data_IF_132854370491
#
_entry.id   IF_132854370491
#
_cell.length_a   1.000
_cell.length_b   1.000
_cell.length_c   1.000
_cell.angle_alpha   90.00
_cell.angle_beta   90.00
_cell.angle_gamma   90.00
#
_symmetry.space_group_name_H-M   'P 1'
#
loop_
_entity.id
_entity.type
_entity.pdbx_description
1 polymer ?
#
# COMPACT_ATOMS: atom_id res chain seq x y z
N UNK A 1 -2.68 9.38 -24.83
CA UNK A 1 -1.11 9.33 -25.59
C UNK A 1 -0.80 8.27 -25.28
N UNK A 2 -0.10 7.40 -26.68
CA UNK A 2 0.53 6.06 -25.59
C UNK A 2 1.71 6.26 -25.61
N UNK A 3 2.21 5.78 -24.48
CA UNK A 3 3.71 5.44 -24.16
C UNK A 3 4.61 5.01 -25.35
N UNK A 4 4.87 5.19 -26.64
CA UNK A 4 5.92 4.44 -27.44
C UNK A 4 7.30 3.68 -26.68
N UNK A 5 7.30 2.65 -27.28
CA UNK A 5 8.33 1.59 -26.45
C UNK A 5 9.84 2.26 -27.09
N UNK A 6 10.67 2.10 -25.85
CA UNK A 6 12.32 2.64 -26.17
C UNK A 6 13.07 1.96 -27.13
N UNK A 7 13.45 2.48 -28.61
CA UNK A 7 14.41 2.20 -29.02
C UNK A 7 15.73 1.87 -28.67
N UNK A 8 16.64 0.72 -29.25
CA UNK A 8 18.42 0.60 -29.29
C UNK A 8 18.81 2.07 -28.60
N UNK A 9 18.47 2.52 -29.10
CA UNK A 9 19.57 4.09 -29.03
C UNK A 9 18.53 5.19 -27.58
N UNK A 10 17.56 4.68 -26.92
CA UNK A 10 17.25 5.55 -25.65
C UNK A 10 18.31 5.37 -24.36
N UNK A 11 18.59 6.82 -24.21
CA UNK A 11 19.65 7.07 -23.40
C UNK A 11 19.26 6.18 -22.11
N UNK A 12 20.12 5.98 -21.12
CA UNK A 12 20.02 5.61 -20.00
C UNK A 12 18.68 6.32 -19.07
N UNK A 13 19.28 7.88 -18.94
CA UNK A 13 18.22 8.91 -17.83
C UNK A 13 16.59 8.73 -18.93
N UNK A 14 16.58 8.76 -19.94
CA UNK A 14 15.25 8.62 -20.41
C UNK A 14 14.31 7.13 -19.77
N UNK A 15 14.95 6.34 -20.13
CA UNK A 15 14.52 4.76 -19.19
C UNK A 15 14.10 4.67 -17.82
N UNK A 16 15.33 5.67 -17.19
CA UNK A 16 15.14 5.73 -15.49
C UNK A 16 14.08 6.54 -15.46
N UNK A 17 13.84 7.55 -16.12
CA UNK A 17 12.60 8.82 -15.47
C UNK A 17 11.38 8.05 -16.11
N UNK A 18 11.61 7.26 -17.04
CA UNK A 18 9.77 6.37 -17.15
C UNK A 18 9.71 5.34 -16.75
N UNK A 19 10.86 4.68 -15.64
CA UNK A 19 10.79 3.67 -14.82
C UNK A 19 10.13 4.48 -13.20
N UNK A 20 10.80 5.34 -12.99
CA UNK A 20 11.05 6.40 -11.53
C UNK A 20 9.00 7.05 -12.22
N UNK A 21 8.66 7.34 -13.07
CA UNK A 21 6.89 7.90 -13.70
C UNK A 21 5.86 6.65 -13.42
N UNK A 22 6.38 5.40 -13.82
CA UNK A 22 6.00 4.23 -13.45
C UNK A 22 5.32 3.76 -11.93
N UNK A 23 6.53 3.94 -11.14
CA UNK A 23 6.64 3.78 -10.10
C UNK A 23 5.59 4.61 -9.15
N UNK A 24 5.71 6.09 -9.34
CA UNK A 24 5.23 7.02 -8.94
C UNK A 24 4.06 6.72 -8.81
N UNK A 25 3.02 6.58 -10.53
CA UNK A 25 1.94 6.48 -10.50
C UNK A 25 1.25 5.16 -9.39
N UNK A 26 1.87 4.35 -9.89
CA UNK A 26 1.46 2.92 -9.00
C UNK A 26 1.88 2.91 -7.87
N UNK A 27 2.48 3.65 -7.46
CA UNK A 27 2.56 3.84 -5.83
C UNK A 27 1.52 4.52 -4.92
N UNK A 28 0.78 5.58 -5.92
CA UNK A 28 -0.25 6.40 -5.95
C UNK A 28 -1.67 5.39 -6.20
N UNK A 29 -2.04 4.46 -6.65
CA UNK A 29 -3.14 3.37 -7.18
C UNK A 29 -2.85 2.64 -5.81
N UNK A 30 -1.82 1.93 -5.38
CA UNK A 30 -1.30 1.26 -4.13
C UNK A 30 -1.93 1.50 -3.07
N UNK A 31 -1.41 2.80 -2.83
CA UNK A 31 -2.28 3.70 -1.40
C UNK A 31 -3.74 4.07 -1.56
N UNK A 32 -4.17 4.30 -2.42
CA UNK A 32 -5.95 4.22 -3.10
C UNK A 32 -6.34 3.33 -2.74
N UNK A 33 -6.11 2.53 -3.36
CA UNK A 33 -6.80 0.53 -3.29
C UNK A 33 -6.59 0.42 -1.93
N UNK A 34 -5.34 0.60 -1.12
CA UNK A 34 -5.49 0.16 0.39
C UNK A 34 -6.68 1.07 1.07
N UNK A 35 -6.76 2.25 1.29
CA UNK A 35 -7.48 3.29 1.69
C UNK A 35 -9.06 2.82 1.36
N UNK A 36 -9.51 2.58 -0.08
CA UNK A 36 -10.49 1.96 -0.36
C UNK A 36 -10.68 0.55 0.24
N UNK A 37 -9.73 -0.29 0.39
CA UNK A 37 -10.07 -1.93 0.84
C UNK A 37 -10.21 -1.90 2.07
N UNK A 38 -10.18 -0.78 3.12
CA UNK A 38 -10.42 -0.10 4.48
C UNK A 38 -11.91 0.22 4.52
N UNK A 39 -12.12 1.39 4.18
CA UNK A 39 -12.96 1.39 3.68
C UNK A 39 -14.53 0.39 3.57
N UNK A 40 -14.28 -0.30 2.35
CA UNK A 40 -15.52 -1.64 2.01
C UNK A 40 -15.17 -2.59 3.37
N UNK A 41 -14.03 -3.08 3.84
CA UNK A 41 -14.05 -4.11 5.04
C UNK A 41 -14.73 -2.97 6.15
N UNK A 42 -14.69 -1.97 6.58
CA UNK A 42 -15.47 -1.36 7.60
C UNK A 42 -16.64 -1.62 6.79
N UNK A 43 -17.45 -1.06 6.18
CA UNK A 43 -18.87 -1.12 5.64
C UNK A 43 -19.57 -2.67 5.54
N UNK A 44 -18.62 -3.51 5.26
CA UNK A 44 -18.72 -4.90 4.99
C UNK A 44 -19.16 -5.44 6.71
N UNK A 45 -18.19 -5.02 7.78
CA UNK A 45 -18.54 -4.80 8.47
C UNK A 45 -19.54 -4.54 9.60
N UNK A 46 -20.09 -3.23 9.42
CA UNK A 46 -21.10 -2.98 9.71
C UNK A 46 -22.69 -3.44 9.06
N UNK A 47 -22.33 -4.22 8.12
CA UNK A 47 -23.47 -4.69 7.67
C UNK A 47 -23.96 -6.18 8.01
N UNK A 48 -22.87 -6.98 8.46
CA UNK A 48 -22.55 -7.83 9.13
C UNK A 48 -23.71 -7.97 10.65
N UNK A 49 -23.04 -7.08 11.70
CA UNK A 49 -23.47 -6.12 12.37
C UNK A 49 -25.55 -5.74 12.02
N UNK A 50 -25.87 -5.62 11.53
CA UNK A 50 -27.21 -5.54 11.42
C UNK A 50 -27.72 -6.41 10.32
N UNK A 51 -27.01 -7.18 10.60
CA UNK A 51 -27.67 -9.18 9.77
C UNK A 51 -27.84 -9.19 8.43
N UNK A 52 -27.45 -8.18 7.59
CA UNK A 52 -27.35 -8.19 6.15
C UNK A 52 -26.40 -8.76 5.40
N UNK A 53 -26.02 -10.29 5.58
CA UNK A 53 -24.86 -11.03 5.37
C UNK A 53 -24.31 -10.84 3.90
N UNK A 54 -25.17 -10.96 2.99
CA UNK A 54 -25.38 -11.23 1.53
C UNK A 54 -24.94 -9.37 0.95
N UNK A 55 -25.38 -8.66 1.51
CA UNK A 55 -25.01 -7.33 1.37
C UNK A 55 -23.70 -7.53 1.43
N UNK A 56 -22.96 -7.75 3.06
CA UNK A 56 -21.82 -7.84 3.62
C UNK A 56 -20.79 -8.20 2.92
N UNK A 57 -20.88 -9.70 1.98
CA UNK A 57 -20.40 -10.22 1.61
C UNK A 57 -20.05 -9.71 -0.07
N UNK A 58 -21.33 -8.87 -0.61
CA UNK A 58 -20.69 -7.88 -1.72
C UNK A 58 -19.82 -6.63 -1.66
N UNK A 59 -19.74 -6.42 -0.42
CA UNK A 59 -18.61 -5.48 -0.26
C UNK A 59 -17.32 -6.06 -0.18
N UNK A 60 -17.45 -7.25 0.67
CA UNK A 60 -16.31 -7.77 1.33
C UNK A 60 -15.45 -8.16 -0.68
N UNK A 61 -16.34 -8.68 -1.27
CA UNK A 61 -16.47 -9.20 -2.63
C UNK A 61 -15.23 -7.85 -3.35
N UNK A 62 -15.60 -6.68 -3.26
CA UNK A 62 -14.84 -5.54 -4.08
C UNK A 62 -13.49 -5.26 -2.72
N UNK A 63 -13.83 -5.76 -1.72
CA UNK A 63 -12.58 -5.62 -0.94
C UNK A 63 -11.60 -6.54 -1.19
N UNK A 64 -11.94 -7.66 -1.17
CA UNK A 64 -10.46 -8.48 -1.57
C UNK A 64 -10.24 -8.18 -3.73
N UNK A 65 -11.03 -7.73 -4.24
CA UNK A 65 -10.88 -7.04 -5.36
C UNK A 65 -9.35 -6.14 -5.55
N UNK A 66 -10.14 -5.31 -4.71
CA UNK A 66 -8.73 -4.13 -4.46
C UNK A 66 -7.37 -4.64 -3.89
N UNK A 67 -7.88 -5.64 -3.15
CA UNK A 67 -6.49 -6.39 -2.39
C UNK A 67 -5.75 -6.89 -3.38
N UNK A 68 -6.33 -8.04 -4.38
CA UNK A 68 -5.47 -8.68 -5.29
C UNK A 68 -4.53 -7.43 -6.64
N UNK A 69 -5.65 -6.46 -7.02
CA UNK A 69 -5.31 -5.36 -7.94
C UNK A 69 -3.72 -4.74 -7.52
N UNK A 70 -4.01 -4.27 -6.05
CA UNK A 70 -3.28 -3.98 -5.11
C UNK A 70 -1.84 -4.59 -5.06
N UNK A 71 -2.16 -6.21 -4.77
CA UNK A 71 -0.70 -7.14 -4.88
C UNK A 71 -0.04 -7.00 -6.44
N UNK A 72 -1.16 -7.16 -7.49
CA UNK A 72 -0.52 -7.39 -8.60
C UNK A 72 0.09 -5.74 -8.90
N UNK A 73 -0.15 -4.52 -8.52
CA UNK A 73 0.51 -3.24 -8.48
C UNK A 73 2.10 -3.17 -7.95
N UNK A 74 1.84 -4.03 -6.58
CA UNK A 74 3.38 -3.79 -5.35
C UNK A 74 4.14 -4.71 -6.37
N UNK A 75 3.60 -6.42 -7.19
CA UNK A 75 4.58 -7.14 -7.51
C UNK A 75 5.14 -6.04 -8.92
N UNK A 76 4.49 -5.42 -9.57
CA UNK A 76 4.87 -4.59 -11.20
C UNK A 76 6.09 -3.30 -10.70
N UNK A 77 5.72 -2.94 -8.84
CA UNK A 77 6.46 -1.82 -8.80
C UNK A 77 7.68 -2.69 -8.25
N UNK A 78 8.13 -3.94 -7.65
CA UNK A 78 9.11 -4.29 -7.29
C UNK A 78 9.75 -4.83 -9.29
N UNK A 79 9.50 -5.17 -9.52
CA UNK A 79 9.89 -5.78 -11.18
C UNK A 79 10.48 -4.44 -11.83
N UNK A 80 9.83 -3.05 -11.25
CA UNK A 80 10.38 -1.73 -12.02
C UNK A 80 11.43 -1.53 -11.45
N UNK A 81 11.46 -1.12 -9.96
CA UNK A 81 12.66 -1.12 -8.84
C UNK A 81 13.41 -1.70 -9.24
N UNK A 82 13.20 -3.23 -9.49
CA UNK A 82 14.71 -4.13 -10.09
C UNK A 82 15.33 -4.12 -11.37
N UNK A 83 14.31 -3.16 -12.16
CA UNK A 83 14.88 -2.92 -13.83
C UNK A 83 15.94 -1.59 -13.74
N UNK A 84 15.41 -0.57 -12.76
CA UNK A 84 15.94 0.39 -12.25
C UNK A 84 17.30 0.49 -11.76
N UNK A 85 17.43 -0.58 -10.90
CA UNK A 85 18.76 -0.93 -10.26
C UNK A 85 19.69 -1.48 -11.18
N UNK A 86 19.02 -2.48 -11.90
CA UNK A 86 19.86 -3.12 -13.04
C UNK A 86 20.76 -2.18 -14.06
N UNK A 87 19.49 -0.63 -14.07
CA UNK A 87 20.08 0.22 -15.26
C UNK A 87 21.14 1.01 -14.81
N UNK A 88 20.86 1.33 -13.37
CA UNK A 88 21.93 2.13 -12.79
C UNK A 88 23.10 1.41 -12.73
N UNK A 89 23.06 -0.16 -12.56
CA UNK A 89 24.49 -0.34 -12.81
C UNK A 89 25.38 -0.75 -14.12
N UNK A 90 24.71 -0.27 -15.23
CA UNK A 90 25.11 0.35 -16.66
C UNK A 90 25.94 0.75 -17.15
N UNK A 91 26.21 1.12 -18.38
CA UNK A 91 27.23 2.76 -18.86
C UNK A 91 26.00 2.85 -19.48
N UNK A 92 25.91 4.44 -19.85
CA UNK A 92 25.29 5.06 -20.69
C UNK A 92 24.68 4.59 -21.45
N UNK A 93 24.84 3.91 -22.25
CA UNK A 93 24.30 3.07 -22.98
C UNK A 93 23.94 1.49 -22.75
N UNK A 94 22.58 1.20 -21.87
CA UNK A 94 22.46 -0.22 -21.64
C UNK A 94 22.52 -1.37 -22.88
N UNK A 95 22.48 -2.58 -22.68
CA UNK A 95 22.64 -3.59 -23.52
C UNK A 95 21.10 -3.61 -24.07
N UNK A 96 21.13 -3.91 -25.50
CA UNK A 96 19.85 -4.32 -25.88
C UNK A 96 19.28 -5.71 -25.07
N UNK A 97 19.90 -6.68 -24.53
CA UNK A 97 18.83 -7.56 -23.39
C UNK A 97 18.06 -6.93 -22.48
N UNK A 98 18.87 -5.65 -21.77
CA UNK A 98 18.75 -5.04 -20.47
C UNK A 98 17.37 -3.73 -21.25
N UNK A 99 17.32 -3.20 -22.09
CA UNK A 99 16.52 -2.71 -22.88
C UNK A 99 14.95 -3.44 -23.10
N UNK A 100 15.43 -4.43 -23.74
CA UNK A 100 14.58 -5.40 -23.94
C UNK A 100 13.56 -5.63 -22.77
N UNK A 101 14.07 -6.57 -21.68
CA UNK A 101 13.68 -6.79 -20.38
C UNK A 101 12.91 -5.16 -19.78
N UNK A 102 13.52 -3.99 -19.74
CA UNK A 102 12.91 -2.52 -19.26
C UNK A 102 11.64 -2.72 -20.19
N UNK A 103 11.48 -2.82 -21.36
CA UNK A 103 10.37 -2.46 -22.47
C UNK A 103 9.20 -3.30 -21.61
N UNK A 104 9.60 -4.66 -21.72
CA UNK A 104 8.66 -6.08 -20.87
C UNK A 104 8.08 -5.45 -19.99
N UNK A 105 8.70 -4.86 -18.95
CA UNK A 105 8.34 -4.83 -17.76
C UNK A 105 7.58 -3.23 -17.80
N UNK A 106 7.49 -2.36 -18.57
CA UNK A 106 6.96 -1.15 -18.92
C UNK A 106 5.59 -1.57 -19.47
N UNK A 107 5.56 -2.46 -20.59
CA UNK A 107 4.24 -3.01 -21.23
C UNK A 107 3.57 -3.83 -19.94
N UNK A 108 3.74 -4.27 -19.43
CA UNK A 108 3.15 -5.54 -18.50
C UNK A 108 2.47 -4.34 -17.53
N UNK A 109 3.58 -3.26 -17.06
CA UNK A 109 3.18 -1.79 -16.06
C UNK A 109 1.80 -1.42 -16.87
N UNK A 110 1.58 -1.28 -18.36
CA UNK A 110 0.74 -0.21 -19.11
C UNK A 110 -0.59 -1.75 -19.03
N UNK A 111 -0.41 -2.52 -18.92
CA UNK A 111 -1.77 -3.42 -19.09
C UNK A 111 -2.02 -3.68 -17.61
N UNK A 112 -1.12 -3.70 -16.74
CA UNK A 112 -1.85 -3.35 -15.28
C UNK A 112 -2.61 -2.43 -15.30
N UNK A 113 -1.96 -1.06 -15.52
CA UNK A 113 -2.81 0.13 -15.27
C UNK A 113 -4.18 -0.08 -15.98
N UNK A 114 -4.25 -0.31 -17.29
CA UNK A 114 -5.53 -0.77 -17.78
C UNK A 114 -6.60 -1.90 -17.17
N UNK A 115 -6.08 -2.79 -16.97
CA UNK A 115 -6.70 -3.80 -15.79
C UNK A 115 -7.38 -2.93 -14.75
N UNK A 116 -6.40 -2.41 -14.17
CA UNK A 116 -7.17 -1.46 -12.48
C UNK A 116 -8.12 -0.79 -12.98
N UNK A 117 -7.97 0.27 -14.05
CA UNK A 117 -8.93 1.33 -14.26
C UNK A 117 -10.52 0.47 -14.67
N UNK A 118 -9.97 -0.37 -15.44
CA UNK A 118 -11.23 -1.31 -15.97
C UNK A 118 -12.06 -1.94 -14.50
N UNK A 119 -11.06 -2.57 -13.43
CA UNK A 119 -11.50 -3.39 -12.18
C UNK A 119 -12.37 -2.09 -11.39
N UNK A 120 -11.58 -1.06 -11.31
CA UNK A 120 -12.43 0.08 -10.95
C UNK A 120 -13.88 0.93 -10.94
N UNK A 121 -13.95 0.78 -12.32
CA UNK A 121 -15.12 0.76 -12.90
C UNK A 121 -15.94 -0.05 -12.94
N UNK A 122 -15.81 -1.36 -12.59
CA UNK A 122 -16.64 -2.65 -12.32
C UNK A 122 -17.37 -2.89 -10.80
N UNK A 123 -16.28 -2.14 -9.72
CA UNK A 123 -16.72 -1.76 -8.40
C UNK A 123 -17.94 -1.85 -8.08
N UNK A 124 -18.57 -0.92 -8.50
CA UNK A 124 -20.19 -0.18 -8.37
C UNK A 124 -20.96 -1.41 -8.61
N UNK A 125 -20.99 -1.83 -9.89
CA UNK A 125 -21.40 -2.84 -10.67
C UNK A 125 -21.94 -4.05 -9.55
N UNK A 126 -20.39 -5.14 -9.24
CA UNK A 126 -20.56 -6.12 -8.19
C UNK A 126 -21.27 -5.71 -6.89
N UNK A 127 -21.76 -4.44 -6.35
CA UNK A 127 -22.03 -4.38 -4.81
C UNK A 127 -23.62 -3.95 -5.04
N UNK A 128 -24.18 -4.01 -6.66
CA UNK A 128 -25.77 -3.74 -6.91
C UNK A 128 -26.66 -4.82 -7.50
N UNK A 129 -25.35 -5.87 -8.03
CA UNK A 129 -25.78 -7.21 -8.62
C UNK A 129 -26.08 -8.30 -7.76
N UNK A 130 -26.64 -9.58 -7.47
CA UNK A 130 -26.62 -10.80 -6.59
C UNK A 130 -25.38 -11.72 -6.62
N UNK A 131 -24.82 -12.24 -5.76
CA UNK A 131 -23.84 -13.10 -5.16
C UNK A 131 -23.57 -13.76 -6.28
N UNK A 132 -24.34 -14.51 -7.52
CA UNK A 132 -23.78 -15.53 -8.64
C UNK A 132 -23.05 -14.34 -9.48
N UNK A 133 -23.80 -13.70 -9.98
CA UNK A 133 -22.52 -12.46 -10.53
C UNK A 133 -21.49 -12.34 -9.87
N UNK A 134 -21.73 -11.77 -8.93
CA UNK A 134 -20.27 -11.20 -7.89
C UNK A 134 -19.46 -11.88 -8.23
N UNK A 135 -19.40 -13.59 -7.60
CA UNK A 135 -18.88 -14.63 -8.07
C UNK A 135 -17.86 -14.97 -9.29
N UNK A 136 -18.87 -14.45 -10.37
CA UNK A 136 -18.53 -14.73 -11.39
C UNK A 136 -17.44 -13.76 -12.25
N UNK A 137 -18.14 -11.83 -11.82
CA UNK A 137 -16.87 -10.93 -11.80
C UNK A 137 -15.62 -11.44 -10.91
N UNK A 138 -15.55 -11.62 -9.57
CA UNK A 138 -14.19 -12.26 -9.12
C UNK A 138 -13.38 -13.62 -9.88
N UNK A 139 -13.85 -14.17 -10.01
CA UNK A 139 -13.33 -15.62 -10.47
C UNK A 139 -12.56 -15.17 -11.62
N UNK A 140 -12.82 -13.70 -12.85
CA UNK A 140 -12.30 -13.07 -13.94
C UNK A 140 -10.78 -12.50 -13.17
N UNK A 141 -10.70 -11.91 -11.90
CA UNK A 141 -9.48 -11.24 -11.25
C UNK A 141 -8.86 -12.83 -10.41
N UNK A 142 -9.01 -13.85 -10.65
CA UNK A 142 -8.47 -15.35 -9.97
C UNK A 142 -9.05 -15.33 -8.28
N UNK A 143 -9.96 -14.55 -7.96
CA UNK A 143 -10.55 -14.62 -6.92
C UNK A 143 -11.52 -15.67 -6.51
N UNK A 144 -11.22 -16.90 -6.00
CA UNK A 144 -11.86 -18.02 -5.56
C UNK A 144 -12.91 -17.38 -4.71
N UNK A 145 -14.39 -18.40 -4.77
CA UNK A 145 -15.38 -18.06 -4.01
C UNK A 145 -15.20 -18.54 -2.33
N UNK A 146 -14.37 -19.77 -2.32
CA UNK A 146 -13.75 -20.01 -0.76
C UNK A 146 -12.78 -19.11 -0.14
N UNK A 147 -12.51 -17.89 -0.64
CA UNK A 147 -11.22 -17.37 -0.23
C UNK A 147 -12.11 -16.28 0.17
N UNK A 148 -13.29 -15.70 -0.45
CA UNK A 148 -14.16 -14.84 0.10
C UNK A 148 -15.16 -15.43 1.41
N UNK A 149 -15.31 -16.81 1.19
CA UNK A 149 -16.60 -17.10 2.59
C UNK A 149 -15.37 -17.45 3.67
N UNK A 150 -14.54 -17.48 3.33
CA UNK A 150 -12.66 -17.48 3.96
C UNK A 150 -12.83 -16.18 5.39
N UNK A 151 -12.67 -15.20 4.70
CA UNK A 151 -12.57 -13.92 4.38
C UNK A 151 -14.06 -13.44 5.32
N UNK A 152 -15.12 -13.63 5.20
CA UNK A 152 -16.55 -13.60 5.42
C UNK A 152 -16.29 -14.26 7.20
N UNK A 153 -16.21 -15.48 6.87
CA UNK A 153 -15.97 -15.87 8.11
C UNK A 153 -15.26 -14.90 9.36
N UNK A 154 -14.13 -14.84 8.95
CA UNK A 154 -13.36 -14.36 9.66
C UNK A 154 -13.42 -12.83 10.19
N UNK A 155 -14.16 -12.06 8.86
CA UNK A 155 -14.63 -10.64 9.62
C UNK A 155 -15.55 -11.07 10.86
N UNK A 156 -16.76 -12.23 10.45
CA UNK A 156 -17.78 -12.61 11.26
C UNK A 156 -17.17 -12.94 13.11
N UNK A 157 -16.03 -13.62 12.96
CA UNK A 157 -15.33 -13.69 14.31
C UNK A 157 -14.68 -12.84 14.85
N UNK A 158 -14.40 -11.82 14.24
CA UNK A 158 -13.28 -10.15 14.33
C UNK A 158 -14.60 -9.67 15.37
N UNK A 159 -15.58 -9.55 14.93
CA UNK A 159 -16.75 -8.62 15.66
C UNK A 159 -17.45 -9.27 16.85
N UNK A 160 -17.38 -10.82 16.96
CA UNK A 160 -17.86 -11.43 17.57
C UNK A 160 -16.59 -11.45 18.78
N UNK A 161 -15.04 -10.90 18.69
CA UNK A 161 -14.49 -11.03 19.98
C UNK A 161 -14.75 -9.24 20.51
N UNK A 162 -14.81 -9.15 21.69
CA UNK A 162 -14.56 -8.22 22.25
C UNK A 162 -13.40 -7.70 22.20
N UNK A 163 -12.97 -6.65 20.86
CA UNK A 163 -11.41 -5.89 21.01
C UNK A 163 -11.22 -5.43 22.46
N UNK A 164 -10.28 -5.77 22.81
CA UNK A 164 -9.72 -5.14 23.99
C UNK A 164 -9.28 -3.77 24.03
N UNK A 165 -9.98 -3.08 24.60
CA UNK A 165 -10.12 -0.88 24.58
C UNK A 165 -8.62 -1.07 25.08
N UNK A 166 -7.73 -1.02 24.03
CA UNK A 166 -6.52 -0.40 24.26
C UNK A 166 -6.89 1.65 24.41
N UNK A 167 -6.63 1.40 25.37
CA UNK A 167 -6.96 2.87 25.64
C UNK A 167 -6.05 3.70 24.68
N UNK A 168 -6.92 4.32 23.94
CA UNK A 168 -6.11 5.93 23.41
C UNK A 168 -6.17 6.50 24.45
N UNK A 169 -5.19 6.71 25.83
CA UNK A 169 -4.46 7.73 26.73
C UNK A 169 -2.96 7.11 26.98
N UNK A 170 -1.91 7.58 26.12
CA UNK A 170 -0.95 7.72 26.23
C UNK A 170 -0.55 9.10 25.96
N UNK A 171 -1.08 10.14 26.13
CA UNK A 171 -0.54 11.45 26.52
C UNK A 171 0.52 11.01 27.69
N UNK A 172 1.54 10.97 27.53
CA UNK A 172 2.59 11.26 28.99
C UNK A 172 3.84 11.56 28.08
N UNK A 173 3.80 12.54 28.49
CA UNK A 173 4.84 13.59 28.22
C UNK A 173 6.00 13.03 28.22
N UNK A 174 7.21 12.94 27.08
CA UNK A 174 8.55 13.28 27.33
C UNK A 174 9.10 14.43 28.42
N UNK A 175 8.59 13.96 29.85
CA UNK A 175 9.74 14.89 30.91
C UNK A 175 11.29 14.21 30.57
N UNK A 176 12.06 14.98 30.60
CA UNK A 176 13.35 14.73 30.65
C UNK A 176 14.06 14.24 31.96
N UNK A 177 14.26 12.94 32.18
CA UNK A 177 14.49 12.72 33.97
C UNK A 177 15.49 13.55 34.41
N UNK A 178 15.01 14.73 34.74
CA UNK A 178 16.00 15.31 35.95
C UNK A 178 16.57 14.05 37.05
N UNK A 179 17.86 13.71 36.95
CA UNK A 179 18.14 12.87 37.97
C UNK A 179 18.62 13.91 39.09
N UNK A 180 18.16 13.63 40.42
CA UNK A 180 18.18 14.38 41.36
C UNK A 180 19.71 14.36 42.25
N UNK A 181 19.91 15.51 42.83
CA UNK A 181 21.19 15.40 44.02
C UNK A 181 20.34 14.69 45.06
N UNK A 182 21.34 13.83 45.61
CA UNK A 182 21.39 14.02 47.27
C UNK A 182 23.46 13.64 47.45
N UNK A 183 23.83 14.82 47.58
CA UNK A 183 24.83 15.09 49.12
C UNK A 183 25.53 14.28 49.36
N UNK A 184 26.75 14.80 49.93
CA UNK A 184 27.70 14.61 50.51
C UNK A 184 28.81 15.49 50.71
N UNK A 185 28.76 16.43 51.71
CA UNK A 185 29.91 17.20 52.00
C UNK A 185 31.18 18.13 51.85
N UNK A 186 31.31 19.05 52.18
CA UNK A 186 32.51 19.99 52.51
C UNK A 186 33.87 19.77 51.64
N UNK A 187 34.02 21.52 51.33
CA UNK A 187 34.84 22.36 51.52
C UNK A 187 35.01 23.01 50.61
N UNK A 188 34.50 24.89 51.40
CA UNK A 188 35.66 25.59 51.40
C UNK A 188 36.10 26.58 50.17
N UNK A 189 35.72 27.73 49.95
CA UNK A 189 35.98 28.68 50.12
C UNK A 189 35.21 29.99 48.96
N UNK A 190 34.54 30.95 49.21
CA UNK A 190 34.64 31.91 49.30
C UNK A 190 35.79 32.15 48.11
N UNK A 191 35.59 33.57 47.24
CA UNK A 191 34.96 34.70 46.86
C UNK A 191 34.66 34.82 45.90
N UNK A 192 33.54 35.66 44.84
CA UNK A 192 33.28 36.70 44.95
C UNK A 192 33.58 37.16 43.89
N UNK A 193 32.90 37.98 42.39
CA UNK A 193 33.10 39.04 41.95
C UNK A 193 33.82 40.28 42.28
N UNK A 194 34.86 40.14 41.08
CA UNK A 194 35.98 41.63 41.34
C UNK A 194 36.94 41.42 40.02
N UNK A 195 37.28 42.16 39.19
CA UNK A 195 37.02 43.27 38.90
C UNK A 195 37.32 43.11 37.12
N UNK A 196 36.50 44.09 36.57
CA UNK A 196 37.20 44.64 35.27
C UNK A 196 39.25 44.64 35.36
N UNK A 197 39.58 43.99 34.09
CA UNK A 197 40.93 44.45 33.77
C UNK A 197 41.39 43.59 32.73
#
# INVERSE_FOLDING_TARGET
>A
MGRTLFRPKANRQELLDSIDLEIEEHSKRSKTLRDVIEKYKRKAAELVSEGMDEAAKRWLAVSLLCKQLRNNIESIMADLESARVQLLMQSDHPTSQTLEKVNQILRESITERERTIQAINRMSFITQVGMEQTLSELEGYGIKKKALDEEFQKLKSDLRTPQPIESKLETEKLELPEVHKKESTQKAKKEEEAEKG
#
